data_IF_801418691909
#
_entry.id   IF_801418691909
#
_cell.length_a   1.000
_cell.length_b   1.000
_cell.length_c   1.000
_cell.angle_alpha   90.00
_cell.angle_beta   90.00
_cell.angle_gamma   90.00
#
_symmetry.space_group_name_H-M   'P 1'
#
loop_
_entity.id
_entity.type
_entity.pdbx_description
1 polymer ?
#
# COMPACT_ATOMS: atom_id res chain seq x y z
N UNK A 1 22.88 -6.34 7.15
CA UNK A 1 21.85 -5.01 7.31
C UNK A 1 21.99 -3.91 7.64
N UNK A 2 21.75 -2.92 6.64
CA UNK A 2 21.94 -1.56 7.23
C UNK A 2 20.75 -1.36 8.24
N UNK A 3 20.94 -0.59 9.09
CA UNK A 3 20.03 -0.22 9.82
C UNK A 3 19.40 1.19 9.24
N UNK A 4 18.15 0.97 8.89
CA UNK A 4 17.77 2.63 8.61
C UNK A 4 16.69 2.78 9.07
N UNK A 5 16.98 4.19 9.67
CA UNK A 5 15.80 5.05 10.38
C UNK A 5 15.99 6.58 9.92
N UNK A 6 14.51 7.03 10.32
CA UNK A 6 14.01 8.08 9.99
C UNK A 6 14.69 9.18 10.82
N UNK A 7 15.52 10.61 10.50
CA UNK A 7 15.45 11.31 12.13
C UNK A 7 14.34 12.45 11.33
N UNK A 8 13.79 12.80 12.57
CA UNK A 8 12.80 13.80 12.53
C UNK A 8 12.70 14.59 13.20
N UNK A 9 13.12 16.00 12.65
CA UNK A 9 12.99 17.24 13.44
C UNK A 9 11.95 17.82 13.25
N UNK A 10 11.06 18.11 14.85
CA UNK A 10 9.61 18.28 15.74
C UNK A 10 9.30 20.03 15.18
N UNK A 11 8.35 20.81 15.18
CA UNK A 11 7.88 21.85 15.55
C UNK A 11 7.45 22.83 13.84
N UNK A 12 7.41 21.27 13.17
CA UNK A 12 6.13 21.65 11.48
C UNK A 12 5.03 21.47 11.77
N UNK A 13 4.24 22.43 11.55
CA UNK A 13 3.24 22.66 11.27
C UNK A 13 2.56 21.63 9.99
N UNK A 14 1.78 20.51 9.77
CA UNK A 14 1.27 19.94 8.75
C UNK A 14 0.43 20.46 7.89
N UNK A 15 0.49 20.61 6.56
CA UNK A 15 -0.47 21.22 6.17
C UNK A 15 -0.67 20.62 4.62
N UNK A 16 -1.37 20.66 3.86
CA UNK A 16 -2.04 20.12 2.76
C UNK A 16 -3.15 19.33 2.24
N UNK A 17 -2.66 18.29 1.63
CA UNK A 17 -3.72 17.60 0.68
C UNK A 17 -2.62 16.18 0.39
N UNK A 18 -3.17 15.05 1.30
CA UNK A 18 -2.60 13.49 0.80
C UNK A 18 -3.83 12.74 -0.08
N UNK A 19 -3.58 12.10 -0.51
CA UNK A 19 -4.59 10.47 -1.14
C UNK A 19 -3.54 9.31 -0.32
N UNK A 20 -4.70 8.68 0.33
CA UNK A 20 -4.00 7.62 1.20
C UNK A 20 -4.56 6.45 -0.43
N UNK A 21 -3.37 6.00 -0.07
CA UNK A 21 -3.17 4.65 -0.56
C UNK A 21 -3.88 3.69 -0.38
N UNK A 22 -4.31 2.81 -1.33
CA UNK A 22 -5.60 1.34 -1.35
C UNK A 22 -4.70 0.52 0.09
N UNK A 23 -6.02 -0.16 0.56
CA UNK A 23 -6.02 -1.07 2.02
C UNK A 23 -5.20 -2.67 1.60
N UNK A 24 -3.92 -2.56 1.84
CA UNK A 24 -2.94 -3.97 2.27
C UNK A 24 -4.17 -4.92 2.54
N UNK A 25 -4.99 -5.11 3.42
CA UNK A 25 -5.77 -6.13 4.22
C UNK A 25 -6.79 -6.18 3.42
N UNK A 26 -7.59 -5.04 2.24
CA UNK A 26 -8.03 -6.02 0.97
C UNK A 26 -7.29 -6.75 -0.26
N UNK A 27 -6.41 -5.79 -0.75
CA UNK A 27 -5.58 -6.24 -1.87
C UNK A 27 -5.22 -7.78 -1.62
N UNK A 28 -4.83 -8.21 -0.60
CA UNK A 28 -4.16 -9.58 -0.25
C UNK A 28 -4.83 -10.77 -1.05
N UNK A 29 -6.35 -10.89 0.05
CA UNK A 29 -7.39 -11.84 -0.08
C UNK A 29 -8.15 -11.67 -1.67
N UNK A 30 -7.89 -10.23 -2.32
CA UNK A 30 -8.21 -10.08 -3.30
C UNK A 30 -7.07 -10.86 -4.66
N UNK A 31 -6.22 -10.56 -4.40
CA UNK A 31 -5.03 -11.54 -5.13
C UNK A 31 -5.26 -12.74 -5.44
N UNK A 32 -5.39 -13.37 -3.99
CA UNK A 32 -5.43 -14.62 -3.89
C UNK A 32 -6.75 -15.21 -4.47
N UNK A 33 -8.24 -14.17 -4.36
CA UNK A 33 -9.02 -14.44 -5.37
C UNK A 33 -8.95 -15.03 -6.77
N UNK A 34 -7.83 -14.25 -7.28
CA UNK A 34 -7.69 -14.64 -8.75
C UNK A 34 -7.43 -15.61 -9.19
N UNK A 35 -6.90 -16.18 -8.03
CA UNK A 35 -6.44 -18.00 -8.40
C UNK A 35 -7.46 -18.42 -8.84
N UNK A 36 -9.05 -17.79 -8.80
CA UNK A 36 -10.50 -18.58 -8.61
C UNK A 36 -10.92 -19.13 -10.12
N UNK A 37 -10.42 -18.03 -10.96
CA UNK A 37 -10.65 -17.88 -12.34
C UNK A 37 -9.67 -17.75 -13.46
N UNK A 38 -9.67 -18.29 -14.47
CA UNK A 38 -8.78 -18.28 -15.81
C UNK A 38 -9.08 -16.71 -16.76
N UNK A 39 -10.11 -16.15 -15.89
CA UNK A 39 -10.35 -14.98 -16.86
C UNK A 39 -9.53 -13.67 -16.60
N UNK A 40 -9.46 -12.84 -17.12
CA UNK A 40 -8.89 -11.62 -16.63
C UNK A 40 -8.99 -10.83 -15.67
N UNK A 41 -8.40 -10.15 -14.21
CA UNK A 41 -9.12 -9.77 -13.19
C UNK A 41 -8.09 -8.82 -13.18
N UNK A 42 -8.82 -7.46 -13.46
CA UNK A 42 -8.01 -6.39 -13.23
C UNK A 42 -8.37 -5.46 -11.40
N UNK A 43 -7.54 -5.80 -10.88
CA UNK A 43 -7.30 -4.81 -9.59
C UNK A 43 -7.06 -3.07 -9.85
N UNK A 44 -7.49 -2.65 -9.66
CA UNK A 44 -6.91 -0.65 -9.01
C UNK A 44 -7.36 -0.47 -7.63
N UNK A 45 -6.17 0.97 -7.40
CA UNK A 45 -6.32 0.71 -6.05
C UNK A 45 -5.71 0.32 -5.38
N UNK A 46 -4.82 -0.45 -5.53
CA UNK A 46 -3.65 -1.73 -4.93
C UNK A 46 -2.38 -1.02 -4.65
N UNK A 47 -2.37 -0.90 -2.80
CA UNK A 47 -1.12 -0.08 -2.45
C UNK A 47 0.18 -1.02 -2.80
N UNK A 48 1.60 0.21 -3.52
CA UNK A 48 2.98 0.06 -3.75
C UNK A 48 3.64 0.09 -2.23
N UNK A 49 3.54 -1.51 -1.69
CA UNK A 49 3.82 -1.78 -0.94
C UNK A 49 4.79 -3.17 -0.32
N UNK A 50 5.83 -3.37 0.60
CA UNK A 50 6.49 -4.68 0.37
C UNK A 50 5.42 -5.99 0.76
N UNK A 51 4.81 -5.67 1.43
CA UNK A 51 3.14 -6.79 1.58
C UNK A 51 2.78 -7.73 0.46
N UNK A 52 2.46 -6.80 -0.73
CA UNK A 52 1.59 -6.81 -1.54
C UNK A 52 2.07 -6.74 -3.16
#
# INVERSE_FOLDING_TARGET
>A
MANQRFVIEGGHPIGGRIRPSGNKNAALPLIAATLLTADEVVLTNVPVIRDV
#
